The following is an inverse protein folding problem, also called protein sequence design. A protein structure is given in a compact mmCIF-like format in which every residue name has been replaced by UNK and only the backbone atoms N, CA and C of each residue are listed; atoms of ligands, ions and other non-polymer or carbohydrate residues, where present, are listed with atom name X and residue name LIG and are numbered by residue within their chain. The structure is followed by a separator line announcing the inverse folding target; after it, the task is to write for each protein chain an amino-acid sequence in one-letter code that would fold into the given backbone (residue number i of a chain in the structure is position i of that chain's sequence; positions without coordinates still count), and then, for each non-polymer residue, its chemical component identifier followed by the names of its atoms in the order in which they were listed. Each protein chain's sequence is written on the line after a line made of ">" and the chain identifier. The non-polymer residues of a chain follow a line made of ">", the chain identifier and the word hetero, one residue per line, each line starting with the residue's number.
data_IF_051844018575
#
_entry.id   IF_051844018575
#
_cell.length_a   1.000
_cell.length_b   1.000
_cell.length_c   1.000
_cell.angle_alpha   90.00
_cell.angle_beta   90.00
_cell.angle_gamma   90.00
#
_symmetry.space_group_name_H-M   'P 1'
#
loop_
_entity.id
_entity.type
_entity.pdbx_description
1 polymer ?
#
# COMPACT_ATOMS: atom_id res chain seq x y z
N UNK A 1 7.63 4.34 13.67
CA UNK A 1 6.38 3.73 12.94
C UNK A 1 6.37 2.22 13.63
N UNK A 2 5.40 1.71 14.75
CA UNK A 2 5.11 1.10 15.27
C UNK A 2 3.79 -0.16 14.47
N UNK A 3 3.53 -1.18 14.67
CA UNK A 3 2.86 -2.73 14.34
C UNK A 3 1.54 -1.56 14.07
N UNK A 4 0.80 -0.51 14.95
CA UNK A 4 -0.84 0.01 15.03
C UNK A 4 -0.55 0.81 13.92
N UNK A 5 0.44 1.51 13.82
CA UNK A 5 0.60 2.56 12.65
C UNK A 5 0.72 2.02 11.23
N UNK A 6 1.59 1.05 11.49
CA UNK A 6 1.68 0.65 10.14
C UNK A 6 0.61 -0.11 9.60
N UNK A 7 -0.08 -0.94 10.22
CA UNK A 7 -1.83 -1.21 9.97
C UNK A 7 -2.25 -0.34 9.57
N UNK A 8 -2.63 0.55 10.48
CA UNK A 8 -3.56 1.88 9.90
C UNK A 8 -3.26 2.48 8.69
N UNK A 9 -1.75 2.93 8.60
CA UNK A 9 -1.35 2.88 6.90
C UNK A 9 -1.85 2.03 5.64
N UNK A 10 -1.67 0.83 6.32
CA UNK A 10 -1.80 -0.48 5.39
C UNK A 10 -3.48 0.13 4.48
N UNK A 11 -4.84 -0.02 5.55
CA UNK A 11 -5.80 0.42 5.39
C UNK A 11 -5.89 1.84 4.75
N UNK A 12 -5.18 2.74 4.80
CA UNK A 12 -5.12 3.36 4.07
C UNK A 12 -4.60 3.60 2.98
N UNK A 13 -3.53 2.90 2.47
CA UNK A 13 -3.07 2.25 1.25
C UNK A 13 -4.14 2.11 0.35
N UNK A 14 -4.85 1.06 0.75
CA UNK A 14 -6.13 -0.37 0.28
C UNK A 14 -6.94 0.91 0.17
N UNK A 15 -7.73 2.04 0.61
CA UNK A 15 -8.64 2.40 0.53
C UNK A 15 -8.32 3.21 -1.21
N UNK A 16 -6.87 3.53 -0.78
CA UNK A 16 -6.15 5.11 -1.81
C UNK A 16 -6.20 4.12 -3.11
N UNK A 17 -5.94 2.90 -3.47
CA UNK A 17 -5.98 1.74 -4.44
C UNK A 17 -6.79 1.64 -4.93
N UNK A 18 -7.92 1.48 -4.17
CA UNK A 18 -9.68 1.14 -4.84
C UNK A 18 -9.73 2.85 -5.42
N UNK A 19 -9.79 3.61 -5.03
CA UNK A 19 -10.23 5.24 -5.80
C UNK A 19 -9.45 5.49 -6.80
N UNK A 20 -8.19 4.80 -6.69
CA UNK A 20 -7.69 4.98 -8.26
C UNK A 20 -7.51 4.33 -9.25
N UNK A 21 -7.72 2.91 -8.52
CA UNK A 21 -8.78 1.82 -9.69
C UNK A 21 -10.02 2.49 -10.30
N UNK A 22 -10.44 2.85 -9.64
CA UNK A 22 -11.59 3.98 -10.25
C UNK A 22 -11.58 4.97 -10.86
N UNK A 23 -10.84 5.46 -11.00
CA UNK A 23 -10.18 6.61 -11.81
C UNK A 23 -9.06 6.57 -12.70
N UNK A 24 -8.93 5.15 -12.61
CA UNK A 24 -7.96 4.55 -14.07
C UNK A 24 -8.95 4.05 -14.82
N UNK A 25 -10.04 3.05 -14.28
CA UNK A 25 -10.96 2.48 -15.30
C UNK A 25 -11.58 3.69 -16.17
N UNK A 26 -12.14 4.65 -15.38
CA UNK A 26 -12.61 5.71 -15.89
C UNK A 26 -11.64 6.96 -16.50
N UNK A 27 -10.83 7.35 -16.71
CA UNK A 27 -10.13 7.48 -17.78
C UNK A 27 -10.14 7.68 -18.98
N UNK A 28 -10.12 8.81 -19.63
CA UNK A 28 -10.21 9.10 -20.81
C UNK A 28 -9.02 9.39 -21.59
N UNK A 29 -8.03 9.80 -21.39
CA UNK A 29 -6.80 10.04 -22.28
C UNK A 29 -5.47 9.61 -21.30
N UNK A 30 -4.76 8.92 -22.15
CA UNK A 30 -3.31 8.19 -22.04
C UNK A 30 -2.44 8.83 -20.38
N UNK A 31 -2.40 10.33 -20.93
CA UNK A 31 -1.36 10.85 -19.50
C UNK A 31 -1.95 10.58 -18.48
N UNK A 32 -3.51 10.38 -17.42
CA UNK A 32 -4.22 10.34 -16.45
C UNK A 32 -4.08 8.70 -16.09
N UNK A 33 -4.21 8.21 -17.15
CA UNK A 33 -3.63 6.53 -17.20
C UNK A 33 -2.66 6.33 -16.60
N UNK A 34 -1.35 6.57 -17.08
CA UNK A 34 -0.01 6.60 -16.85
C UNK A 34 -0.09 7.05 -15.58
N UNK A 35 -0.19 8.44 -14.87
CA UNK A 35 -0.28 8.88 -13.53
C UNK A 35 -0.95 8.19 -12.91
N UNK A 36 -1.90 7.69 -12.89
CA UNK A 36 -3.00 7.05 -11.95
C UNK A 36 -2.39 5.10 -11.80
N UNK A 37 -1.52 4.93 -12.80
CA UNK A 37 -0.99 3.68 -12.88
C UNK A 37 0.40 3.69 -12.07
N UNK A 38 1.06 4.91 -12.36
CA UNK A 38 2.73 5.02 -11.29
C UNK A 38 2.01 5.30 -9.75
N UNK A 39 1.64 5.69 -9.69
CA UNK A 39 0.72 6.24 -8.05
C UNK A 39 0.46 5.30 -7.39
N UNK A 40 -0.30 3.87 -8.24
CA UNK A 40 -0.84 2.71 -8.16
C UNK A 40 0.89 1.97 -7.61
N UNK A 41 1.34 1.96 -8.47
CA UNK A 41 2.73 1.31 -8.41
C UNK A 41 3.70 1.80 -7.01
N UNK A 42 3.38 3.01 -6.95
CA UNK A 42 4.02 3.65 -5.81
C UNK A 42 3.65 3.36 -4.05
N UNK A 43 2.40 2.88 -4.00
CA UNK A 43 1.42 2.38 -3.07
C UNK A 43 1.60 1.13 -2.88
N UNK A 44 1.68 0.09 -3.97
CA UNK A 44 1.77 -1.06 -3.79
C UNK A 44 2.94 -1.51 -2.98
N UNK A 45 4.36 -0.76 -3.95
CA UNK A 45 5.59 -0.75 -3.29
C UNK A 45 5.55 -0.06 -1.80
N UNK A 46 4.76 0.05 -1.01
CA UNK A 46 4.60 0.96 0.21
C UNK A 46 3.99 -0.22 0.89
N UNK A 47 3.13 -0.59 0.35
CA UNK A 47 2.11 -1.81 1.18
C UNK A 47 3.35 -3.00 1.33
N UNK A 48 3.69 -3.55 0.56
CA UNK A 48 5.06 -4.43 0.86
C UNK A 48 5.75 -4.47 1.18
N UNK A 49 6.44 -3.18 1.59
CA UNK A 49 7.33 -2.70 2.57
C UNK A 49 6.96 -2.92 4.00
N UNK A 50 5.59 -2.55 4.58
CA UNK A 50 4.77 -2.36 5.52
C UNK A 50 4.56 -3.67 5.91
N UNK A 51 4.06 -4.70 5.11
CA UNK A 51 3.62 -5.78 5.52
C UNK A 51 5.17 -6.66 5.50
N UNK A 52 6.48 -6.63 4.69
CA UNK A 52 7.56 -7.41 5.14
C UNK A 52 7.94 -6.72 6.63
N UNK A 53 8.07 -5.74 6.96
CA UNK A 53 8.34 -5.03 8.22
C UNK A 53 7.47 -5.42 9.49
N UNK A 54 5.82 -5.42 9.02
CA UNK A 54 4.94 -6.15 10.11
C UNK A 54 5.46 -7.61 10.35
N UNK A 55 5.77 -8.52 9.21
CA UNK A 55 6.27 -10.10 9.09
C UNK A 55 7.78 -10.52 10.27
N UNK A 56 8.35 -9.02 9.59
CA UNK A 56 9.74 -9.32 10.55
C UNK A 56 9.77 -9.10 11.85
N UNK A 57 9.03 -8.22 12.45
CA UNK A 57 8.60 -7.78 13.84
C UNK A 57 8.00 -8.86 14.16
N UNK A 58 6.80 -9.88 13.62
CA UNK A 58 5.91 -10.54 14.39
C UNK A 58 7.26 -12.08 14.90
N UNK A 59 8.20 -12.09 13.69
CA UNK A 59 8.80 -13.41 13.58
C UNK A 59 10.16 -12.96 14.78
N UNK A 60 10.33 -11.79 15.10
CA UNK A 60 11.49 -11.90 16.05
C UNK A 60 10.45 -11.47 17.40
N UNK A 61 9.18 -11.43 17.74
CA UNK A 61 8.59 -11.45 19.06
C UNK A 61 8.03 -12.68 19.30
N UNK A 62 8.07 -13.60 18.44
CA UNK A 62 7.84 -14.97 18.71
C UNK A 62 8.46 -15.57 18.99
N UNK A 63 10.48 -15.34 18.71
CA UNK A 63 11.63 -16.13 18.82
C UNK A 63 11.77 -15.86 20.51
N UNK A 64 11.13 -14.59 20.95
CA UNK A 64 11.69 -14.34 22.31
C UNK A 64 10.84 -14.63 23.16
N UNK A 65 9.42 -15.56 23.43
CA UNK A 65 8.62 -16.33 24.05
C UNK A 65 9.20 -17.80 24.25
#
# INVERSE_FOLDING_TARGET
>A
MNCYEAMKRIIEIDSKMSDLGKLLANAKNPADKDRYEKSIDVLEMEFLRLKHQLEVTELNTNILL
#
